data_IF_775786051006
#
_entry.id   IF_775786051006
#
_cell.length_a   1.000
_cell.length_b   1.000
_cell.length_c   1.000
_cell.angle_alpha   90.00
_cell.angle_beta   90.00
_cell.angle_gamma   90.00
#
_symmetry.space_group_name_H-M   'P 1'
#
loop_
_entity.id
_entity.type
_entity.pdbx_description
1 polymer ?
#
# COMPACT_ATOMS: atom_id res chain seq x y z
N UNK A 1 -5.87 -14.09 8.59
CA UNK A 1 -7.10 -13.07 8.36
C UNK A 1 -6.98 -11.69 8.92
N UNK A 2 -7.47 -10.86 8.43
CA UNK A 2 -7.16 -9.35 8.92
C UNK A 2 -8.67 -9.22 9.19
N UNK A 3 -8.90 -8.66 10.45
CA UNK A 3 -10.16 -8.09 11.06
C UNK A 3 -10.01 -7.36 12.12
N UNK A 4 -10.93 -6.39 11.75
CA UNK A 4 -11.17 -4.71 12.59
C UNK A 4 -12.80 -4.93 12.92
N UNK A 5 -12.44 -4.61 14.21
CA UNK A 5 -13.66 -4.74 15.25
C UNK A 5 -14.14 -3.30 15.93
N UNK A 6 -15.13 -2.56 15.37
CA UNK A 6 -15.23 -1.37 16.07
C UNK A 6 -14.61 -0.04 16.08
N UNK A 7 -14.14 -0.25 14.72
CA UNK A 7 -13.17 0.96 14.61
C UNK A 7 -13.14 2.33 14.15
N UNK A 8 -12.82 2.89 15.04
CA UNK A 8 -13.06 4.78 15.30
C UNK A 8 -11.91 5.80 15.24
N UNK A 9 -12.12 6.84 14.87
CA UNK A 9 -11.20 7.74 14.53
C UNK A 9 -12.00 9.23 14.73
N UNK A 10 -11.04 10.12 15.52
CA UNK A 10 -11.85 11.75 15.12
C UNK A 10 -9.94 12.23 14.66
N UNK A 11 -10.58 13.28 13.76
CA UNK A 11 -9.71 14.66 14.16
C UNK A 11 -10.57 15.98 14.39
N UNK A 12 -10.21 16.22 16.13
CA UNK A 12 -10.81 17.37 16.47
C UNK A 12 -11.98 16.71 16.98
N UNK A 13 -13.36 17.30 16.36
CA UNK A 13 -15.02 16.96 16.19
C UNK A 13 -15.34 16.73 15.13
N UNK A 14 -14.24 16.12 14.04
CA UNK A 14 -14.82 15.51 12.83
C UNK A 14 -14.18 14.36 13.00
N UNK A 15 -15.70 13.35 12.74
CA UNK A 15 -15.53 11.79 13.04
C UNK A 15 -15.20 11.39 11.72
N UNK A 16 -13.46 10.90 11.36
CA UNK A 16 -13.47 10.29 10.16
C UNK A 16 -13.66 8.79 9.89
N UNK A 17 -13.80 8.42 10.94
CA UNK A 17 -13.94 6.93 11.07
C UNK A 17 -14.90 6.71 12.22
N UNK A 18 -16.43 5.70 11.62
CA UNK A 18 -17.34 5.58 13.01
C UNK A 18 -17.71 4.09 12.93
N UNK A 19 -17.27 3.31 14.19
CA UNK A 19 -17.97 2.14 14.37
C UNK A 19 -17.83 0.69 13.13
N UNK A 20 -16.23 0.86 12.47
CA UNK A 20 -16.18 0.45 11.05
C UNK A 20 -15.91 -1.20 11.60
N UNK A 21 -16.50 -1.89 11.37
CA UNK A 21 -16.13 -3.70 11.13
C UNK A 21 -15.88 -4.19 10.35
N UNK A 22 -15.06 -4.88 9.83
CA UNK A 22 -14.80 -5.58 8.73
C UNK A 22 -13.68 -6.71 9.07
N UNK A 23 -13.94 -7.49 7.95
CA UNK A 23 -12.97 -8.90 7.74
C UNK A 23 -12.25 -9.30 6.15
N UNK A 24 -11.14 -9.11 6.27
CA UNK A 24 -10.44 -9.28 4.78
C UNK A 24 -9.85 -10.84 4.80
N UNK A 25 -10.48 -11.75 4.47
CA UNK A 25 -9.71 -12.83 4.27
C UNK A 25 -8.46 -13.22 3.28
N UNK A 26 -7.62 -13.64 3.23
CA UNK A 26 -6.42 -13.94 2.60
C UNK A 26 -7.06 -14.54 1.35
N UNK A 27 -6.43 -13.93 -0.29
CA UNK A 27 -6.49 -14.45 -1.52
C UNK A 27 -7.34 -13.93 -2.35
N UNK A 28 -8.15 -12.95 -1.61
CA UNK A 28 -9.49 -12.06 -2.36
C UNK A 28 -8.77 -10.63 -2.36
N UNK A 29 -9.70 -10.32 -3.43
CA UNK A 29 -9.65 -8.61 -3.89
C UNK A 29 -10.84 -7.89 -3.64
N UNK A 30 -10.68 -7.17 -2.40
CA UNK A 30 -11.47 -6.25 -1.93
C UNK A 30 -11.65 -5.10 -2.18
N UNK A 31 -12.61 -4.50 -2.74
CA UNK A 31 -12.87 -2.93 -3.22
C UNK A 31 -13.61 -2.04 -2.04
N UNK A 32 -12.89 -1.16 -1.59
CA UNK A 32 -13.72 -0.04 -0.74
C UNK A 32 -13.69 1.45 -1.48
N UNK A 33 -15.18 1.00 -1.31
CA UNK A 33 -15.80 2.28 -2.33
C UNK A 33 -16.45 3.34 -1.07
N UNK A 34 -16.32 4.82 -1.67
CA UNK A 34 -16.92 5.99 -0.66
C UNK A 34 -16.10 7.07 -1.30
N UNK A 35 -17.63 8.02 -1.22
CA UNK A 35 -16.55 9.61 -1.71
C UNK A 35 -15.44 9.76 -1.52
N UNK A 36 -14.93 10.86 -2.15
CA UNK A 36 -13.71 11.77 -0.96
C UNK A 36 -13.95 12.48 0.23
N UNK A 37 -13.26 12.00 1.19
CA UNK A 37 -12.80 12.55 2.77
C UNK A 37 -14.09 11.49 3.06
N UNK A 38 -14.66 10.36 2.95
CA UNK A 38 -15.40 9.32 3.33
C UNK A 38 -14.70 8.63 4.36
N UNK A 39 -13.22 8.39 4.19
CA UNK A 39 -12.54 7.92 5.70
C UNK A 39 -11.48 6.71 4.89
N UNK A 40 -11.54 6.49 3.48
CA UNK A 40 -10.93 5.90 3.08
C UNK A 40 -9.29 5.61 3.20
N UNK A 41 -8.67 6.42 2.94
CA UNK A 41 -7.14 6.48 3.25
C UNK A 41 -7.04 6.23 5.06
N UNK A 42 -7.61 6.91 5.50
CA UNK A 42 -7.93 7.15 7.14
C UNK A 42 -7.67 5.78 7.98
N UNK A 43 -8.82 4.45 7.24
CA UNK A 43 -8.63 3.41 7.75
C UNK A 43 -7.95 2.56 7.17
N UNK A 44 -7.19 2.49 5.78
CA UNK A 44 -5.73 2.17 5.63
C UNK A 44 -5.45 2.38 6.55
N UNK A 45 -4.77 3.78 6.90
CA UNK A 45 -3.61 3.91 7.60
C UNK A 45 -3.48 3.24 9.39
N UNK A 46 -4.64 3.41 9.87
CA UNK A 46 -5.02 2.28 10.90
C UNK A 46 -4.70 0.99 10.85
N UNK A 47 -4.97 0.65 9.71
CA UNK A 47 -4.66 -0.70 10.03
C UNK A 47 -3.37 -1.06 10.01
N UNK A 48 -2.58 -0.31 9.15
CA UNK A 48 -0.84 -0.22 9.14
C UNK A 48 -0.18 0.59 10.58
N UNK A 49 -1.09 0.77 11.35
CA UNK A 49 -0.62 1.41 13.05
C UNK A 49 -0.08 2.41 12.39
N UNK A 50 -0.48 3.17 11.51
CA UNK A 50 0.07 4.46 11.20
C UNK A 50 -0.71 5.85 12.38
N UNK A 51 -2.08 5.44 12.13
CA UNK A 51 -2.70 6.51 12.86
C UNK A 51 -3.30 5.81 14.15
N UNK A 52 -3.59 6.41 15.26
CA UNK A 52 -4.05 5.98 16.52
C UNK A 52 -5.54 5.90 16.74
N UNK A 53 -6.21 4.98 17.25
CA UNK A 53 -7.44 4.77 16.75
C UNK A 53 -8.23 3.61 17.89
N UNK A 54 -9.68 3.75 18.15
CA UNK A 54 -10.77 3.16 18.96
C UNK A 54 -10.95 1.60 18.07
N UNK A 55 -11.37 0.96 19.05
CA UNK A 55 -11.38 -0.80 18.75
C UNK A 55 -9.95 -1.26 18.63
N UNK A 56 -10.12 -2.61 17.61
CA UNK A 56 -9.19 -3.52 17.91
C UNK A 56 -9.11 -3.98 16.03
N UNK A 57 -7.53 -4.22 15.70
CA UNK A 57 -7.50 -4.81 14.45
C UNK A 57 -6.25 -5.70 14.71
N UNK A 58 -6.62 -6.69 14.11
CA UNK A 58 -6.17 -7.79 14.68
C UNK A 58 -5.21 -8.85 12.93
N UNK A 59 -4.33 -9.39 12.67
CA UNK A 59 -3.59 -9.89 12.19
C UNK A 59 -3.51 -11.64 12.59
N UNK A 60 -4.42 -12.58 11.98
CA UNK A 60 -4.64 -13.99 12.44
C UNK A 60 -4.72 -13.84 14.06
N UNK A 61 -5.45 -12.95 14.95
CA UNK A 61 -6.05 -12.83 15.50
C UNK A 61 -4.83 -12.52 16.68
N UNK A 62 -3.62 -11.85 16.37
CA UNK A 62 -2.65 -10.90 17.08
C UNK A 62 -2.67 -9.79 16.22
N UNK A 63 -2.71 -8.91 17.70
CA UNK A 63 -2.56 -7.08 17.32
C UNK A 63 -1.32 -7.41 16.07
N UNK A 64 -1.58 -6.08 15.49
CA UNK A 64 -0.14 -5.17 14.05
C UNK A 64 0.80 -5.17 15.68
N UNK A 65 2.20 -5.30 14.90
CA UNK A 65 2.90 -5.20 15.64
C UNK A 65 4.54 -5.06 14.89
N UNK A 66 5.66 -5.12 15.36
CA UNK A 66 6.89 -4.98 14.38
C UNK A 66 7.22 -6.76 13.88
N UNK A 67 6.71 -7.63 14.75
CA UNK A 67 6.94 -8.38 14.24
C UNK A 67 6.09 -8.59 13.18
N UNK A 68 4.62 -8.47 12.94
CA UNK A 68 4.21 -8.97 11.92
C UNK A 68 3.39 -7.97 11.11
N UNK A 69 3.99 -6.83 10.97
CA UNK A 69 3.78 -5.63 10.04
C UNK A 69 4.37 -5.96 8.77
N UNK A 70 5.33 -7.01 8.83
CA UNK A 70 5.94 -7.00 7.42
C UNK A 70 4.97 -7.87 6.06
N UNK A 71 4.27 -7.98 6.83
CA UNK A 71 2.46 -9.26 5.98
C UNK A 71 2.06 -7.97 5.32
N UNK A 72 2.02 -6.63 6.10
CA UNK A 72 1.09 -5.92 5.26
C UNK A 72 1.86 -5.22 4.45
N UNK A 73 1.62 -4.33 3.01
CA UNK A 73 1.99 -3.39 2.26
C UNK A 73 1.19 -2.72 1.64
N UNK A 74 1.74 -1.35 1.37
CA UNK A 74 0.75 -0.25 1.04
C UNK A 74 1.78 0.77 -0.01
N UNK A 75 0.47 0.51 -1.35
CA UNK A 75 0.82 1.54 -2.45
C UNK A 75 -0.24 2.91 -2.01
N UNK A 76 0.64 4.09 -2.38
CA UNK A 76 -0.07 5.57 -1.74
C UNK A 76 0.18 6.48 -2.81
N UNK A 77 -0.41 7.49 -3.39
CA UNK A 77 -0.04 7.97 -4.11
C UNK A 77 0.40 9.44 -3.23
N UNK A 78 1.12 9.34 -1.79
CA UNK A 78 1.52 10.14 -1.10
C UNK A 78 3.20 10.20 -0.97
N UNK A 79 3.69 8.44 -1.80
CA UNK A 79 5.03 7.96 -1.94
C UNK A 79 5.92 8.32 -0.75
N UNK A 80 6.05 7.13 0.29
CA UNK A 80 7.33 7.12 1.01
C UNK A 80 8.31 6.74 0.41
N UNK A 81 8.87 7.31 -0.78
CA UNK A 81 10.22 6.59 -1.01
C UNK A 81 11.34 7.76 -0.69
N UNK A 82 12.70 6.79 -0.84
CA UNK A 82 14.01 7.81 -0.48
C UNK A 82 14.20 7.97 -2.59
N UNK A 83 13.93 9.69 -2.58
CA UNK A 83 13.61 10.54 -3.78
C UNK A 83 15.17 10.61 -4.68
N UNK A 84 16.09 10.24 -4.09
CA UNK A 84 17.87 10.41 -4.49
C UNK A 84 17.94 8.86 -4.50
N UNK A 85 17.26 7.83 -4.65
CA UNK A 85 17.24 6.27 -4.69
C UNK A 85 16.43 6.11 -6.35
N UNK A 86 17.47 5.23 -6.90
CA UNK A 86 16.78 4.23 -7.92
C UNK A 86 16.09 3.45 -7.83
N UNK A 87 15.16 2.56 -8.78
CA UNK A 87 14.37 1.65 -8.49
C UNK A 87 15.45 0.45 -7.99
N UNK A 88 16.72 0.18 -8.39
CA UNK A 88 17.74 -0.40 -7.99
C UNK A 88 18.23 -0.65 -6.72
N UNK A 89 17.90 0.64 -6.43
CA UNK A 89 18.65 1.07 -4.65
C UNK A 89 17.51 0.91 -3.72
N UNK A 90 16.15 0.80 -4.09
CA UNK A 90 15.30 0.62 -3.37
C UNK A 90 15.01 -0.62 -3.18
N UNK A 91 15.10 -1.75 -4.51
CA UNK A 91 14.81 -3.49 -4.73
C UNK A 91 16.39 -3.50 -3.50
N UNK A 92 17.00 -3.14 -3.41
CA UNK A 92 18.65 -3.58 -3.03
C UNK A 92 18.52 -3.25 -1.07
N UNK A 93 17.73 -2.57 -1.39
CA UNK A 93 17.15 -2.08 0.50
C UNK A 93 16.03 -3.19 0.79
N UNK A 94 14.94 -3.28 -0.27
CA UNK A 94 13.74 -4.28 0.23
C UNK A 94 14.49 -5.56 0.29
N UNK A 95 15.19 -5.93 -0.34
CA UNK A 95 16.10 -7.26 -0.38
C UNK A 95 16.52 -7.65 1.34
N UNK A 96 17.24 -7.00 1.81
CA UNK A 96 17.90 -6.50 2.59
C UNK A 96 17.64 -6.69 3.97
N UNK A 97 15.80 -6.09 3.73
CA UNK A 97 14.90 -5.83 4.96
C UNK A 97 13.95 -6.94 5.22
N UNK A 98 13.23 -7.16 3.95
CA UNK A 98 12.18 -7.76 3.51
C UNK A 98 12.43 -8.89 3.36
N UNK A 99 12.48 -10.36 4.27
CA UNK A 99 12.82 -11.38 3.66
C UNK A 99 11.93 -12.25 2.11
N UNK A 100 10.67 -11.87 2.39
CA UNK A 100 9.55 -12.76 1.44
C UNK A 100 10.00 -11.69 0.25
N UNK A 101 10.68 -10.16 0.01
CA UNK A 101 10.41 -9.82 -1.35
C UNK A 101 11.09 -10.62 -2.06
N UNK A 102 10.17 -10.55 -3.65
CA UNK A 102 9.85 -11.19 -4.67
C UNK A 102 10.84 -10.76 -5.51
N UNK A 103 11.87 -10.88 -6.02
CA UNK A 103 13.21 -10.43 -6.84
C UNK A 103 12.38 -10.61 -8.76
N UNK A 104 11.73 -11.67 -8.60
CA UNK A 104 11.59 -12.22 -10.29
C UNK A 104 10.67 -10.75 -10.35
N UNK A 105 9.47 -10.77 -9.34
CA UNK A 105 8.34 -10.12 -9.20
C UNK A 105 8.38 -8.61 -9.67
N UNK A 106 9.36 -7.93 -8.92
CA UNK A 106 9.62 -7.01 -8.73
C UNK A 106 10.21 -6.57 -10.38
N UNK A 107 10.75 -7.37 -10.84
CA UNK A 107 12.14 -7.12 -12.21
C UNK A 107 10.51 -6.99 -13.33
N UNK A 108 9.95 -8.24 -13.12
CA UNK A 108 8.86 -8.59 -14.14
C UNK A 108 7.44 -7.33 -14.42
N UNK A 109 7.06 -7.03 -12.83
CA UNK A 109 7.08 -5.50 -13.02
C UNK A 109 7.20 -4.00 -13.71
N UNK A 110 8.37 -4.03 -13.34
CA UNK A 110 9.53 -2.78 -13.88
C UNK A 110 9.06 -3.11 -15.36
N UNK A 111 9.63 -4.04 -16.07
CA UNK A 111 9.73 -4.35 -17.30
C UNK A 111 8.04 -3.99 -17.74
N UNK A 112 7.01 -4.99 -17.18
CA UNK A 112 5.34 -4.47 -17.60
C UNK A 112 5.10 -3.17 -18.15
N UNK A 113 5.91 -2.11 -16.72
CA UNK A 113 5.22 -0.49 -16.58
C UNK A 113 6.68 0.64 -17.50
N UNK A 114 7.44 -0.18 -18.32
CA UNK A 114 8.32 0.28 -18.58
C UNK A 114 9.75 1.58 -18.17
N UNK A 115 9.57 0.84 -16.88
CA UNK A 115 10.09 1.93 -15.83
C UNK A 115 12.04 1.63 -15.63
N UNK A 116 12.76 2.77 -15.54
CA UNK A 116 13.81 2.59 -15.69
C UNK A 116 14.86 2.16 -14.67
N UNK A 117 15.46 1.50 -14.38
CA UNK A 117 15.88 0.60 -13.60
C UNK A 117 17.21 1.87 -12.76
N UNK A 118 17.60 2.31 -13.17
CA UNK A 118 18.79 3.28 -12.83
C UNK A 118 18.70 4.83 -12.27
N UNK A 119 17.37 5.24 -12.90
CA UNK A 119 17.04 6.54 -12.53
C UNK A 119 16.70 6.97 -11.64
N UNK A 120 16.93 8.38 -10.73
CA UNK A 120 16.74 8.42 -9.39
C UNK A 120 15.34 8.42 -9.06
N UNK A 121 14.31 8.47 -8.04
CA UNK A 121 12.95 8.45 -7.96
C UNK A 121 12.56 10.21 -8.46
N UNK A 122 13.49 11.00 -7.94
CA UNK A 122 13.03 12.38 -8.22
C UNK A 122 12.72 12.72 -9.52
N UNK A 123 13.29 12.20 -10.71
CA UNK A 123 13.42 12.02 -11.90
C UNK A 123 12.09 11.68 -12.48
N UNK A 124 11.38 10.79 -11.96
CA UNK A 124 9.94 10.28 -12.48
C UNK A 124 8.70 11.04 -12.62
N UNK A 125 8.05 11.02 -13.42
CA UNK A 125 6.91 11.25 -13.14
C UNK A 125 5.97 11.13 -12.24
N UNK A 126 5.01 11.86 -11.87
CA UNK A 126 3.69 11.17 -11.19
C UNK A 126 3.49 9.87 -11.38
N UNK A 127 2.63 9.85 -12.67
CA UNK A 127 2.44 8.52 -13.44
C UNK A 127 3.64 7.32 -12.96
N UNK A 128 4.50 7.41 -13.43
CA UNK A 128 5.84 6.54 -12.97
C UNK A 128 5.95 6.64 -11.68
N UNK A 129 6.19 7.42 -10.67
CA UNK A 129 5.93 6.87 -8.98
C UNK A 129 4.98 5.88 -8.87
N UNK A 130 3.56 6.64 -9.06
CA UNK A 130 2.33 5.87 -8.74
C UNK A 130 3.16 4.70 -9.44
N UNK A 131 2.87 3.75 -10.54
CA UNK A 131 3.36 2.62 -11.14
C UNK A 131 4.47 1.72 -9.97
N UNK A 132 5.81 2.82 -9.25
CA UNK A 132 6.51 1.86 -8.79
C UNK A 132 6.24 1.87 -7.24
N UNK A 133 4.93 2.54 -6.88
CA UNK A 133 4.63 2.31 -5.80
C UNK A 133 3.86 0.98 -6.17
N UNK A 134 3.55 0.42 -6.75
CA UNK A 134 2.09 -0.76 -7.10
C UNK A 134 3.70 -1.84 -7.06
N UNK A 135 4.94 -1.34 -7.72
CA UNK A 135 5.84 -2.61 -7.85
C UNK A 135 6.20 -2.64 -6.91
N UNK A 136 6.85 -2.36 -6.25
CA UNK A 136 7.28 -2.16 -4.49
C UNK A 136 6.47 -2.87 -3.55
N UNK A 137 5.08 -2.42 -3.06
CA UNK A 137 3.65 -3.00 -2.92
C UNK A 137 3.70 -4.94 -3.03
N UNK A 138 3.53 -4.63 -4.24
CA UNK A 138 3.44 -6.14 -4.75
C UNK A 138 4.77 -7.08 -4.99
N UNK A 139 5.81 -6.24 -4.71
CA UNK A 139 7.09 -7.44 -4.40
C UNK A 139 7.35 -7.67 -3.14
N UNK A 140 6.97 -7.24 -2.85
CA UNK A 140 7.50 -7.14 -1.14
C UNK A 140 6.78 -8.42 -0.24
N UNK A 141 6.38 -9.13 -0.94
CA UNK A 141 5.65 -10.37 -0.28
C UNK A 141 4.92 -10.90 0.79
N UNK A 142 4.19 -9.28 0.76
CA UNK A 142 3.12 -9.20 2.08
C UNK A 142 2.14 -9.98 1.69
N UNK A 143 1.37 -10.89 2.54
CA UNK A 143 -0.07 -11.60 3.15
C UNK A 143 -1.56 -10.86 2.49
N UNK A 144 -1.62 -9.13 2.56
CA UNK A 144 -2.26 -8.42 2.72
C UNK A 144 -1.55 -6.95 1.95
N UNK A 145 -2.17 -6.72 0.64
CA UNK A 145 -1.75 -5.12 0.17
C UNK A 145 -2.86 -4.37 0.13
N UNK A 146 -2.90 -2.87 0.92
CA UNK A 146 -3.28 -1.85 0.78
C UNK A 146 -3.08 -1.33 -0.27
N UNK A 147 -4.13 -0.51 -0.96
CA UNK A 147 -3.81 0.35 -2.50
C UNK A 147 -4.97 1.43 -2.24
N UNK A 148 -4.04 2.55 -2.08
CA UNK A 148 -5.08 3.66 -1.95
C UNK A 148 -4.65 4.70 -3.47
N UNK A 149 -5.93 4.58 -3.69
CA UNK A 149 -5.92 5.33 -5.42
C UNK A 149 -4.49 4.95 -6.31
N UNK A 150 -4.18 3.69 -6.17
CA UNK A 150 -2.81 3.51 -7.15
C UNK A 150 -2.42 4.13 -8.39
N UNK A 151 -4.08 4.27 -8.88
CA UNK A 151 -3.91 4.87 -10.70
C UNK A 151 -4.04 5.99 -10.77
N UNK A 152 -4.14 6.93 -9.38
CA UNK A 152 -4.86 8.07 -9.70
C UNK A 152 -3.60 9.29 -10.72
N UNK A 153 -4.22 9.62 -11.36
CA UNK A 153 -3.25 10.14 -12.41
C UNK A 153 -2.52 10.06 -13.30
N UNK A 154 -2.59 7.91 -13.76
CA UNK A 154 -2.44 7.73 -15.02
C UNK A 154 -3.51 7.50 -15.59
N UNK A 155 -3.09 8.27 -16.78
CA UNK A 155 -3.65 7.71 -18.54
C UNK A 155 -3.64 6.27 -18.90
N UNK A 156 -2.98 5.52 -18.38
CA UNK A 156 -2.41 4.33 -18.51
C UNK A 156 -3.55 3.24 -19.41
N UNK A 157 -4.71 3.77 -17.81
CA UNK A 157 -5.75 2.81 -18.74
C UNK A 157 -7.10 3.47 -19.49
N UNK A 158 -6.39 4.02 -20.18
CA UNK A 158 -6.92 4.51 -21.65
C UNK A 158 -6.64 3.79 -22.59
N UNK A 159 -5.68 3.09 -22.67
CA UNK A 159 -5.56 1.97 -23.83
C UNK A 159 -6.80 0.46 -23.51
N UNK A 160 -6.88 0.39 -24.97
CA UNK A 160 -8.29 -0.58 -25.33
C UNK A 160 -8.11 -1.72 -25.45
N UNK A 161 -6.78 -2.18 -24.08
CA UNK A 161 -6.08 -3.68 -24.57
C UNK A 161 -5.95 -4.19 -23.19
N UNK A 162 -7.40 -4.57 -22.59
CA UNK A 162 -7.40 -5.60 -21.73
C UNK A 162 -9.33 -6.02 -22.21
#
# INVERSE_FOLDING_TARGET
>A
MLELKSISKKYGVTRALKDVSLTLPQGQIVGLFGENGAGKTTLMKCILGLLSHGGTITLDGASINEKNIERLSFATCEHSFFPALSPKGHRDFYQAHFPRFNDKRFHALMDFFELPMNKPLRAFSAGMKNQFEVVMALSQGADYILMDEPFAGNDVFNREDF
#
